data_IF_523752892424
#
_entry.id   IF_523752892424
#
_cell.length_a   1.000
_cell.length_b   1.000
_cell.length_c   1.000
_cell.angle_alpha   90.00
_cell.angle_beta   90.00
_cell.angle_gamma   90.00
#
_symmetry.space_group_name_H-M   'P 1'
#
loop_
_entity.id
_entity.type
_entity.pdbx_description
1 polymer ?
#
# COMPACT_ATOMS: atom_id res chain seq x y z
N UNK A 1 22.22 2.21 54.54
CA UNK A 1 22.99 1.88 52.69
C UNK A 1 22.36 3.19 51.92
N UNK A 2 23.59 3.70 51.88
CA UNK A 2 23.33 5.51 50.75
C UNK A 2 23.95 4.60 49.60
N UNK A 3 23.27 5.33 48.57
CA UNK A 3 23.52 5.01 47.23
C UNK A 3 24.25 6.20 46.89
N UNK A 4 25.02 6.12 46.08
CA UNK A 4 25.48 7.16 46.08
C UNK A 4 25.53 7.05 44.17
N UNK A 5 24.81 8.42 43.56
CA UNK A 5 24.64 8.42 42.41
C UNK A 5 25.29 8.86 41.31
N UNK A 6 27.02 9.01 41.95
CA UNK A 6 27.85 9.52 40.83
C UNK A 6 28.96 8.25 40.12
N UNK A 7 28.41 6.96 40.01
CA UNK A 7 29.52 5.82 39.39
C UNK A 7 28.59 5.76 37.81
N UNK A 8 29.02 6.23 37.26
CA UNK A 8 28.66 5.99 35.52
C UNK A 8 29.72 4.95 34.96
N UNK A 9 29.35 3.73 34.18
CA UNK A 9 30.72 2.86 33.86
C UNK A 9 31.25 3.63 32.92
N UNK A 10 32.16 3.19 32.98
CA UNK A 10 33.53 4.04 31.99
C UNK A 10 32.95 3.30 30.27
N UNK A 11 33.18 4.59 29.50
CA UNK A 11 32.45 4.09 28.08
C UNK A 11 33.11 3.34 27.56
N UNK A 12 32.98 1.97 27.04
CA UNK A 12 33.65 1.35 26.07
C UNK A 12 34.07 1.68 24.78
N UNK A 13 34.99 2.16 24.29
CA UNK A 13 35.07 2.47 22.97
C UNK A 13 35.17 1.18 22.37
N UNK A 14 33.98 0.68 21.36
CA UNK A 14 33.74 0.05 20.46
C UNK A 14 34.98 -0.25 19.26
N UNK A 15 36.20 -0.42 19.27
CA UNK A 15 36.93 -0.68 18.01
C UNK A 15 36.42 -1.23 17.02
N UNK A 16 35.91 -0.73 15.86
CA UNK A 16 35.76 -1.43 14.90
C UNK A 16 36.62 -2.78 14.69
N UNK A 17 35.88 -4.02 14.19
CA UNK A 17 36.56 -4.76 13.76
C UNK A 17 37.07 -4.43 12.56
N UNK A 18 38.03 -5.35 12.50
CA UNK A 18 39.18 -5.18 10.91
C UNK A 18 38.34 -5.93 9.71
N UNK A 19 37.67 -4.75 8.69
CA UNK A 19 36.77 -5.82 7.50
C UNK A 19 37.35 -6.97 7.07
N UNK A 20 37.45 -7.70 7.30
CA UNK A 20 37.67 -9.13 6.24
C UNK A 20 37.04 -9.18 5.04
N UNK A 21 37.28 -9.45 3.73
CA UNK A 21 36.37 -9.28 2.93
C UNK A 21 36.27 -10.80 2.52
N UNK A 22 35.41 -10.92 1.92
CA UNK A 22 34.43 -12.26 1.72
C UNK A 22 35.75 -13.56 0.76
N UNK A 23 35.86 -14.52 1.61
CA UNK A 23 36.68 -15.29 0.68
C UNK A 23 36.10 -15.90 -0.15
N UNK A 24 37.27 -15.43 -1.52
CA UNK A 24 36.60 -16.00 -2.61
C UNK A 24 36.32 -17.49 -2.34
N UNK A 25 35.13 -18.02 -2.65
CA UNK A 25 34.32 -19.60 -3.26
C UNK A 25 34.33 -19.44 -4.42
N UNK A 26 35.37 -20.99 -4.62
CA UNK A 26 35.21 -21.13 -5.79
C UNK A 26 34.23 -21.74 -6.97
N UNK A 27 34.00 -21.52 -8.11
CA UNK A 27 32.70 -21.55 -9.04
C UNK A 27 32.84 -22.58 -8.40
N UNK A 28 31.33 -23.35 -7.78
CA UNK A 28 31.02 -24.76 -8.37
C UNK A 28 30.71 -24.80 -9.66
N UNK A 29 31.48 -26.34 -9.73
CA UNK A 29 30.73 -26.69 -11.18
C UNK A 29 29.53 -27.11 -11.87
N UNK A 30 28.59 -26.10 -12.68
CA UNK A 30 27.32 -26.98 -13.09
C UNK A 30 27.65 -28.21 -13.21
N UNK A 31 26.39 -29.06 -12.80
CA UNK A 31 26.16 -30.35 -12.95
C UNK A 31 26.18 -30.68 -14.47
N UNK A 32 26.58 -32.05 -15.06
CA UNK A 32 26.61 -31.80 -16.84
C UNK A 32 25.12 -32.05 -17.20
N UNK A 33 24.51 -31.48 -18.45
CA UNK A 33 23.21 -32.05 -18.46
C UNK A 33 22.92 -33.82 -18.51
N UNK A 34 21.71 -34.11 -18.56
CA UNK A 34 21.45 -35.02 -18.74
C UNK A 34 21.50 -35.75 -20.02
N UNK A 35 21.62 -37.12 -19.97
CA UNK A 35 21.87 -37.43 -21.51
C UNK A 35 20.78 -37.73 -22.20
N UNK A 36 20.97 -37.02 -23.55
CA UNK A 36 19.52 -36.76 -24.15
C UNK A 36 19.17 -37.89 -24.85
N UNK A 37 17.70 -38.72 -24.75
CA UNK A 37 17.00 -39.42 -24.81
C UNK A 37 16.74 -39.71 -26.08
N UNK A 38 17.45 -41.07 -26.79
CA UNK A 38 17.19 -41.34 -28.17
C UNK A 38 16.05 -41.47 -28.64
N UNK A 39 15.17 -40.34 -29.22
CA UNK A 39 13.75 -40.35 -29.97
C UNK A 39 13.12 -39.76 -30.62
N UNK A 40 14.24 -38.48 -31.16
CA UNK A 40 13.61 -37.59 -32.22
C UNK A 40 14.41 -38.27 -33.53
N UNK A 41 13.47 -38.82 -34.36
CA UNK A 41 13.85 -38.65 -35.68
C UNK A 41 12.89 -37.86 -36.68
N UNK A 42 13.65 -37.33 -37.05
CA UNK A 42 12.68 -36.16 -38.18
C UNK A 42 12.55 -36.51 -39.70
N UNK A 43 10.76 -36.35 -39.15
CA UNK A 43 10.57 -36.84 -40.70
C UNK A 43 8.81 -37.73 -40.78
N UNK A 44 8.70 -38.16 -39.41
CA UNK A 44 7.22 -38.83 -39.44
C UNK A 44 6.06 -37.90 -39.63
N UNK A 45 4.96 -37.69 -40.33
CA UNK A 45 3.65 -37.36 -40.37
C UNK A 45 3.12 -37.11 -38.93
N UNK A 46 2.76 -36.04 -38.49
CA UNK A 46 2.41 -35.53 -37.36
C UNK A 46 0.84 -35.96 -37.62
N UNK A 47 0.82 -37.11 -36.91
CA UNK A 47 -0.97 -37.44 -36.66
C UNK A 47 -1.93 -36.51 -36.56
N UNK A 48 -3.05 -36.09 -36.23
CA UNK A 48 -3.88 -34.94 -36.15
C UNK A 48 -4.46 -34.70 -34.90
N UNK A 49 -3.58 -34.15 -34.01
CA UNK A 49 -4.09 -33.84 -32.58
C UNK A 49 -5.83 -33.57 -32.94
N UNK A 50 -6.35 -33.96 -31.54
CA UNK A 50 -8.16 -34.21 -32.13
C UNK A 50 -8.19 -32.54 -31.59
N UNK A 51 -9.15 -31.75 -31.99
CA UNK A 51 -9.52 -30.80 -31.72
C UNK A 51 -10.38 -30.54 -30.47
N UNK A 52 -9.75 -29.68 -29.90
CA UNK A 52 -10.46 -29.57 -28.34
C UNK A 52 -11.85 -28.61 -28.75
N UNK A 53 -12.94 -28.91 -28.48
CA UNK A 53 -14.60 -28.04 -29.06
C UNK A 53 -14.01 -26.99 -28.47
N UNK A 54 -14.76 -25.66 -28.91
CA UNK A 54 -14.68 -24.66 -28.38
C UNK A 54 -15.62 -24.15 -27.74
N UNK A 55 -14.92 -23.56 -26.98
CA UNK A 55 -15.88 -22.98 -25.15
C UNK A 55 -17.39 -22.59 -25.46
N UNK A 56 -18.00 -22.86 -24.50
CA UNK A 56 -19.49 -22.20 -25.04
C UNK A 56 -19.25 -20.97 -25.07
N UNK A 57 -19.51 -20.42 -26.12
CA UNK A 57 -20.02 -18.81 -26.56
C UNK A 57 -20.70 -18.30 -25.52
N UNK A 58 -20.60 -17.44 -24.14
CA UNK A 58 -21.29 -16.35 -23.61
C UNK A 58 -22.21 -15.66 -24.43
N UNK A 59 -23.54 -16.14 -24.84
CA UNK A 59 -24.68 -15.65 -25.73
C UNK A 59 -24.71 -13.85 -24.83
N UNK A 60 -24.28 -13.26 -25.86
CA UNK A 60 -24.25 -11.55 -25.33
C UNK A 60 -26.27 -11.59 -25.43
N UNK A 61 -26.89 -11.06 -23.98
CA UNK A 61 -28.41 -10.42 -24.19
C UNK A 61 -28.01 -8.71 -23.79
N UNK A 62 -27.91 -8.16 -24.91
CA UNK A 62 -27.79 -6.66 -24.82
C UNK A 62 -29.45 -6.52 -24.45
N UNK A 63 -29.53 -5.55 -23.03
CA UNK A 63 -30.95 -5.50 -22.68
C UNK A 63 -30.72 -4.28 -21.74
N UNK A 64 -31.46 -3.13 -21.46
CA UNK A 64 -31.12 -2.52 -20.15
C UNK A 64 -31.39 -2.47 -18.85
N UNK A 65 -30.92 -2.47 -18.05
CA UNK A 65 -30.49 -2.63 -16.32
C UNK A 65 -30.31 -1.39 -16.13
N UNK A 66 -31.13 -0.06 -16.50
CA UNK A 66 -31.31 1.68 -16.16
C UNK A 66 -32.59 1.44 -15.87
N UNK A 67 -32.49 1.29 -14.41
CA UNK A 67 -33.92 1.95 -13.39
C UNK A 67 -34.20 1.05 -12.12
N UNK A 68 -33.28 0.45 -11.50
CA UNK A 68 -33.66 -0.13 -10.05
C UNK A 68 -32.48 1.18 -8.92
N UNK A 69 -31.37 1.68 -9.59
CA UNK A 69 -30.15 2.59 -8.48
C UNK A 69 -31.05 3.53 -7.79
N UNK A 70 -32.02 4.23 -8.63
CA UNK A 70 -31.98 5.35 -8.31
C UNK A 70 -33.53 5.63 -7.05
N UNK A 71 -33.86 4.58 -7.23
CA UNK A 71 -35.03 4.62 -5.83
C UNK A 71 -34.29 4.27 -4.47
N UNK A 72 -33.37 3.69 -4.05
CA UNK A 72 -32.44 3.30 -2.98
C UNK A 72 -31.35 4.62 -2.30
N UNK A 73 -31.61 5.36 -3.22
CA UNK A 73 -30.77 7.07 -2.53
C UNK A 73 -31.61 8.29 -2.39
N UNK A 74 -32.58 7.81 -2.55
CA UNK A 74 -33.72 9.01 -2.08
C UNK A 74 -34.61 8.33 -0.88
N UNK A 75 -34.46 7.24 -0.10
CA UNK A 75 -35.24 6.95 1.40
C UNK A 75 -34.26 6.99 2.26
N UNK A 76 -32.74 7.68 2.08
CA UNK A 76 -31.90 7.64 3.92
C UNK A 76 -31.83 8.81 4.27
N UNK A 77 -32.72 9.76 4.00
CA UNK A 77 -32.93 11.45 4.15
C UNK A 77 -33.99 11.58 4.96
N UNK A 78 -34.76 11.02 5.57
CA UNK A 78 -36.38 11.13 6.62
C UNK A 78 -36.09 10.23 7.71
N UNK A 79 -35.85 10.61 8.84
CA UNK A 79 -36.21 10.17 9.77
C UNK A 79 -34.80 9.67 10.21
N UNK A 80 -35.09 10.12 12.35
CA UNK A 80 -35.85 11.31 13.09
C UNK A 80 -35.06 11.89 13.94
N UNK A 81 -35.54 13.24 13.93
CA UNK A 81 -35.46 13.60 15.46
C UNK A 81 -36.45 13.65 16.73
N UNK A 82 -35.74 12.90 17.51
CA UNK A 82 -36.60 12.52 19.04
C UNK A 82 -35.62 13.25 20.18
N UNK A 83 -35.82 14.15 20.90
CA UNK A 83 -35.53 14.50 21.88
C UNK A 83 -35.90 14.01 23.60
N UNK A 84 -35.07 14.60 24.89
CA UNK A 84 -35.55 14.91 26.35
C UNK A 84 -35.83 13.24 26.98
N UNK A 85 -35.63 12.88 27.90
CA UNK A 85 -35.16 14.13 29.44
C UNK A 85 -34.83 13.02 29.92
N UNK A 86 -34.28 13.39 31.73
CA UNK A 86 -34.39 13.56 32.88
C UNK A 86 -33.56 12.46 33.85
N UNK A 87 -32.57 12.87 34.39
CA UNK A 87 -32.50 12.47 36.25
C UNK A 87 -31.34 11.62 36.36
N UNK A 88 -30.49 12.29 37.40
CA UNK A 88 -29.33 12.16 38.52
C UNK A 88 -30.53 11.06 39.89
N UNK A 89 -29.32 10.94 40.83
CA UNK A 89 -28.66 11.54 41.54
C UNK A 89 -27.32 11.03 42.05
N UNK A 90 -26.02 11.83 42.78
CA UNK A 90 -25.57 11.93 43.85
C UNK A 90 -24.57 10.87 44.09
N UNK A 91 -23.23 11.93 44.59
CA UNK A 91 -23.04 11.98 46.45
C UNK A 91 -21.47 11.71 46.32
N UNK A 92 -21.50 13.15 46.85
CA UNK A 92 -20.10 13.20 48.14
C UNK A 92 -18.82 13.37 47.77
N UNK A 93 -17.74 13.91 48.10
CA UNK A 93 -17.88 15.13 49.64
C UNK A 93 -17.27 16.84 49.23
N UNK A 94 -17.90 17.37 49.96
CA UNK A 94 -17.10 18.80 49.98
C UNK A 94 -15.69 18.64 51.28
N UNK A 95 -15.29 19.41 51.60
CA UNK A 95 -14.85 20.35 52.28
C UNK A 95 -13.84 21.46 52.17
N UNK A 96 -14.53 22.65 52.18
CA UNK A 96 -13.93 23.95 52.94
C UNK A 96 -12.58 24.85 52.42
N UNK A 97 -12.62 26.06 52.13
CA UNK A 97 -11.50 26.96 51.64
C UNK A 97 -10.30 27.50 53.14
N UNK A 98 -9.69 28.10 52.74
CA UNK A 98 -9.39 29.67 53.05
C UNK A 98 -8.91 30.68 51.79
N UNK A 99 -9.15 31.79 51.74
CA UNK A 99 -8.17 32.38 51.55
C UNK A 99 -7.74 33.69 52.55
N UNK A 100 -6.52 33.89 51.72
CA UNK A 100 -5.57 35.70 51.71
C UNK A 100 -4.76 35.98 51.02
N UNK A 101 -4.56 36.41 50.60
CA UNK A 101 -3.49 38.17 50.58
C UNK A 101 -2.15 37.44 49.22
N UNK A 102 -2.11 38.12 48.03
CA UNK A 102 -1.37 39.15 47.75
C UNK A 102 0.50 38.83 47.38
N UNK A 103 0.31 38.65 46.00
CA UNK A 103 1.25 39.73 45.25
C UNK A 103 2.18 38.82 44.80
N UNK A 104 2.82 38.52 43.50
CA UNK A 104 3.75 38.31 42.98
C UNK A 104 3.80 38.31 41.52
N UNK A 105 4.10 39.37 40.82
CA UNK A 105 4.26 39.33 39.23
C UNK A 105 5.68 38.25 39.17
N UNK A 106 5.31 37.12 38.12
CA UNK A 106 5.68 36.59 37.49
C UNK A 106 5.64 35.96 35.79
N UNK A 107 5.79 36.10 34.90
CA UNK A 107 5.60 36.63 33.75
C UNK A 107 4.99 35.38 32.58
N UNK A 108 3.31 35.78 32.30
CA UNK A 108 2.95 34.45 31.95
C UNK A 108 3.72 33.93 30.45
N UNK A 109 4.04 32.84 30.25
CA UNK A 109 4.32 32.68 28.85
C UNK A 109 3.01 32.55 27.85
N UNK A 110 3.08 33.28 26.85
CA UNK A 110 2.07 33.60 25.48
C UNK A 110 1.78 32.44 25.33
N UNK A 111 -0.07 33.00 25.39
CA UNK A 111 -0.84 31.85 24.56
C UNK A 111 -0.33 31.41 23.32
N UNK A 112 0.88 30.10 23.05
CA UNK A 112 0.09 29.43 21.69
C UNK A 112 -1.03 28.89 21.65
N UNK A 113 -1.56 29.94 20.69
CA UNK A 113 -2.70 29.06 19.88
C UNK A 113 -2.06 27.91 19.17
N UNK A 114 -2.98 26.75 19.43
CA UNK A 114 -2.52 25.26 18.76
C UNK A 114 -3.47 25.61 17.84
N UNK A 115 -2.92 25.96 16.83
CA UNK A 115 -3.17 26.32 15.09
C UNK A 115 -3.07 25.13 14.87
N UNK A 116 -4.70 24.54 14.94
CA UNK A 116 -5.43 23.22 14.53
C UNK A 116 -4.63 22.61 13.48
N UNK A 117 -3.99 21.57 13.29
CA UNK A 117 -3.11 21.11 12.48
C UNK A 117 -4.27 20.78 11.14
N UNK A 118 -3.92 21.15 9.93
CA UNK A 118 -4.58 20.80 9.03
C UNK A 118 -5.04 19.41 8.99
N UNK A 119 -6.45 18.84 8.67
CA UNK A 119 -6.59 17.55 8.69
C UNK A 119 -6.14 16.86 7.39
N UNK A 120 -4.96 16.81 7.43
CA UNK A 120 -4.47 16.54 6.20
C UNK A 120 -5.07 14.92 5.39
N UNK A 121 -5.97 15.04 4.86
CA UNK A 121 -6.86 14.24 4.40
C UNK A 121 -5.63 12.62 3.49
N UNK A 122 -5.70 11.39 3.85
CA UNK A 122 -4.54 10.69 3.41
C UNK A 122 -5.22 10.10 1.62
N UNK A 123 -6.44 10.61 1.00
CA UNK A 123 -7.07 9.80 0.00
C UNK A 123 -6.89 11.10 -1.01
N UNK A 124 -6.31 10.88 -2.31
CA UNK A 124 -6.41 12.03 -3.39
C UNK A 124 -5.22 12.90 -2.98
N UNK A 125 -4.40 12.82 -2.34
CA UNK A 125 -3.04 13.35 -2.39
C UNK A 125 -2.55 13.26 -3.68
N UNK A 126 -1.28 14.29 -3.58
CA UNK A 126 -1.01 14.38 -4.82
C UNK A 126 0.06 13.41 -5.15
N UNK A 127 1.18 12.80 -6.17
CA UNK A 127 2.22 12.28 -6.72
C UNK A 127 3.78 12.69 -6.16
N UNK A 128 4.52 11.83 -5.40
CA UNK A 128 5.83 12.31 -4.63
C UNK A 128 5.00 12.32 -2.74
N UNK A 129 3.84 12.15 -2.62
CA UNK A 129 3.30 12.62 -1.16
C UNK A 129 3.75 11.23 -0.60
N UNK A 130 3.70 10.91 1.05
CA UNK A 130 3.57 10.04 1.75
C UNK A 130 2.82 9.80 2.18
N UNK A 131 2.01 8.46 2.16
CA UNK A 131 0.99 7.98 3.26
C UNK A 131 1.69 7.27 4.38
N UNK A 132 1.29 7.28 5.28
CA UNK A 132 1.29 6.86 6.42
C UNK A 132 0.14 5.43 6.76
N UNK A 133 0.53 4.26 7.02
CA UNK A 133 -0.36 3.24 7.71
C UNK A 133 -0.02 3.25 9.10
N UNK A 134 -1.16 3.01 10.10
CA UNK A 134 -0.35 2.31 11.80
C UNK A 134 -1.35 1.21 11.89
N UNK A 135 -0.89 -0.23 11.93
CA UNK A 135 -1.95 -0.68 12.78
C UNK A 135 -0.76 -1.20 13.90
N UNK A 136 -1.84 -0.87 15.39
CA UNK A 136 -1.23 -1.41 16.62
C UNK A 136 0.28 -0.50 16.88
N UNK A 137 0.98 -1.47 16.58
CA UNK A 137 2.97 -1.46 16.58
C UNK A 137 3.45 -1.16 15.26
N UNK A 138 3.14 -1.16 14.85
CA UNK A 138 3.54 -1.52 13.15
C UNK A 138 3.24 -0.19 12.05
N UNK A 139 4.26 -0.02 11.63
CA UNK A 139 4.10 1.66 11.19
C UNK A 139 4.92 1.49 9.57
N UNK A 140 4.07 2.11 8.68
CA UNK A 140 4.51 1.76 7.54
C UNK A 140 4.34 2.96 6.67
N UNK A 141 5.25 3.40 5.81
CA UNK A 141 4.92 4.41 4.65
C UNK A 141 5.15 3.73 3.43
N UNK A 142 4.02 4.55 2.69
CA UNK A 142 4.15 4.52 0.87
C UNK A 142 4.46 6.05 0.50
N UNK A 143 4.86 5.74 -0.95
CA UNK A 143 5.22 6.86 -1.47
C UNK A 143 5.04 6.84 -3.04
N UNK A 144 3.94 7.22 -3.89
CA UNK A 144 3.84 7.13 -5.09
C UNK A 144 4.92 7.85 -5.98
N UNK A 145 6.35 7.47 -6.82
CA UNK A 145 7.10 8.41 -6.99
C UNK A 145 7.01 9.33 -8.09
N UNK A 146 6.21 8.25 -9.35
CA UNK A 146 5.91 8.48 -10.23
C UNK A 146 4.76 7.60 -11.03
N UNK A 147 3.98 8.20 -11.78
CA UNK A 147 2.96 7.95 -13.06
C UNK A 147 3.73 7.53 -14.19
N UNK A 148 3.30 6.79 -15.21
CA UNK A 148 3.31 6.75 -16.49
C UNK A 148 2.69 5.87 -17.35
N UNK A 149 2.13 5.84 -18.22
CA UNK A 149 1.62 5.16 -19.39
C UNK A 149 1.97 4.75 -20.52
N UNK A 150 1.62 3.74 -20.93
CA UNK A 150 2.33 2.59 -21.88
C UNK A 150 1.02 2.39 -22.71
N UNK A 151 0.93 2.50 -24.19
CA UNK A 151 -0.53 1.95 -25.03
C UNK A 151 -0.05 0.76 -25.57
N UNK A 152 0.72 -0.42 -25.35
CA UNK A 152 1.46 -1.04 -26.07
C UNK A 152 2.26 -1.85 -24.69
N UNK A 153 2.78 -3.06 -24.72
CA UNK A 153 3.58 -4.21 -24.24
C UNK A 153 4.62 -3.62 -24.11
N UNK A 154 5.49 -3.40 -23.46
CA UNK A 154 6.68 -2.64 -23.50
C UNK A 154 7.99 -3.64 -24.18
N UNK A 155 7.96 -4.99 -24.26
CA UNK A 155 8.75 -5.45 -25.64
C UNK A 155 7.83 -5.87 -26.54
N UNK A 156 8.37 -6.51 -27.41
CA UNK A 156 8.27 -7.24 -28.35
C UNK A 156 7.18 -8.37 -28.29
N UNK A 157 7.53 -8.87 -27.13
CA UNK A 157 6.58 -10.43 -26.79
C UNK A 157 5.87 -10.28 -25.57
N UNK A 158 5.55 -8.65 -25.08
CA UNK A 158 4.52 -8.25 -24.30
C UNK A 158 3.60 -8.02 -24.66
N UNK A 159 2.44 -8.44 -24.25
CA UNK A 159 1.12 -8.35 -24.21
C UNK A 159 0.68 -6.89 -24.24
N UNK A 160 -0.62 -6.12 -25.26
CA UNK A 160 -1.01 -5.36 -25.42
C UNK A 160 -2.37 -5.15 -24.34
N UNK A 161 -2.20 -3.48 -23.55
CA UNK A 161 -3.37 -3.67 -22.70
C UNK A 161 -4.80 -3.55 -23.45
N UNK A 162 -5.49 -4.52 -22.28
CA UNK A 162 -6.93 -5.14 -23.26
C UNK A 162 -8.27 -3.74 -22.41
N UNK A 163 -7.83 -3.32 -21.69
CA UNK A 163 -8.19 -2.05 -21.48
C UNK A 163 -7.90 -0.58 -21.97
N UNK A 164 -6.58 -0.76 -22.83
CA UNK A 164 -6.14 0.88 -23.70
C UNK A 164 -5.11 1.27 -23.38
N UNK A 165 -4.59 1.01 -21.94
CA UNK A 165 -3.40 1.75 -21.91
C UNK A 165 -2.87 0.74 -20.32
N UNK A 166 -1.46 0.51 -20.24
CA UNK A 166 -0.80 0.14 -18.77
C UNK A 166 -0.83 1.60 -18.71
N UNK A 167 -1.50 2.10 -17.09
CA UNK A 167 -0.55 2.49 -15.90
C UNK A 167 -0.28 1.98 -15.37
N UNK A 168 1.44 2.88 -15.37
CA UNK A 168 2.77 2.13 -14.46
C UNK A 168 2.97 3.17 -13.55
N UNK A 169 3.24 2.96 -12.29
CA UNK A 169 3.54 3.52 -10.86
C UNK A 169 4.68 2.97 -10.73
N UNK A 170 5.61 3.97 -9.55
CA UNK A 170 6.46 3.67 -9.44
C UNK A 170 6.52 3.99 -7.93
N UNK A 171 6.56 2.83 -6.91
CA UNK A 171 6.12 3.10 -5.27
C UNK A 171 7.81 2.96 -4.67
N UNK A 172 7.97 3.72 -3.72
CA UNK A 172 8.60 3.17 -2.59
C UNK A 172 7.71 2.92 -1.12
N UNK A 173 7.57 2.20 -0.72
CA UNK A 173 7.50 1.70 0.78
C UNK A 173 8.84 1.31 2.04
N UNK A 174 8.45 1.95 3.24
CA UNK A 174 9.45 1.37 4.33
C UNK A 174 8.70 1.21 5.21
N UNK A 175 9.13 0.24 6.00
CA UNK A 175 8.56 0.04 7.32
C UNK A 175 9.66 0.57 8.60
N UNK A 176 8.91 1.51 9.36
CA UNK A 176 9.03 2.86 10.09
C UNK A 176 9.33 2.32 11.59
N UNK A 177 8.32 1.16 12.27
CA UNK A 177 8.16 0.22 13.01
C UNK A 177 7.34 -0.82 12.97
N UNK A 178 8.03 -2.05 13.93
CA UNK A 178 7.12 -3.11 14.05
C UNK A 178 7.77 -3.90 12.60
N UNK A 179 6.57 -5.29 12.48
CA UNK A 179 7.11 -5.91 11.00
C UNK A 179 5.77 -5.27 10.01
N UNK A 180 6.65 -5.13 8.78
CA UNK A 180 5.01 -5.54 7.73
C UNK A 180 5.62 -6.14 6.62
N UNK A 181 4.87 -6.04 5.49
CA UNK A 181 5.05 -7.02 4.16
C UNK A 181 4.51 -6.07 3.47
N UNK A 182 5.22 -6.02 1.95
CA UNK A 182 4.71 -5.82 0.89
C UNK A 182 4.85 -6.07 -0.44
N UNK A 183 3.70 -6.06 -0.87
CA UNK A 183 3.06 -6.90 -2.28
C UNK A 183 2.84 -5.60 -3.57
N UNK A 184 2.83 -5.89 -4.43
CA UNK A 184 1.86 -5.14 -5.61
C UNK A 184 0.49 -5.54 -5.27
N UNK A 185 0.00 -6.31 -4.94
CA UNK A 185 -1.48 -6.44 -4.52
C UNK A 185 -1.92 -5.55 -3.38
N UNK A 186 -1.07 -4.42 -2.86
CA UNK A 186 -1.52 -3.86 -1.85
C UNK A 186 -1.95 -2.75 -2.73
N UNK A 187 -1.64 -2.63 -3.81
CA UNK A 187 -2.12 -1.40 -4.59
C UNK A 187 -3.28 -1.78 -5.72
N UNK A 188 -4.38 -1.36 -5.55
CA UNK A 188 -5.29 -1.14 -6.81
C UNK A 188 -5.25 0.33 -7.82
N UNK A 189 -5.98 0.37 -8.64
CA UNK A 189 -5.96 1.28 -10.04
C UNK A 189 -7.28 1.85 -9.26
N UNK A 190 -7.89 3.01 -9.19
CA UNK A 190 -9.12 2.86 -9.28
C UNK A 190 -9.88 4.50 -10.34
N UNK A 191 -10.31 3.80 -11.82
CA UNK A 191 -10.10 4.78 -12.66
C UNK A 191 -11.45 6.11 -12.51
N UNK A 192 -11.23 7.19 -13.24
CA UNK A 192 -12.49 8.00 -12.29
C UNK A 192 -13.88 7.48 -13.03
N UNK A 193 -13.75 6.60 -13.70
CA UNK A 193 -15.56 6.19 -14.07
C UNK A 193 -15.50 4.69 -12.98
N UNK A 194 -14.91 4.77 -12.20
CA UNK A 194 -14.96 3.90 -10.96
C UNK A 194 -14.42 2.21 -11.14
N UNK A 195 -13.93 1.87 -12.85
CA UNK A 195 -13.27 0.51 -13.30
C UNK A 195 -11.80 0.61 -12.32
N UNK A 196 -11.83 -0.58 -11.80
CA UNK A 196 -10.59 -1.25 -11.23
C UNK A 196 -9.69 -1.97 -11.90
N UNK A 197 -8.45 -1.90 -11.51
CA UNK A 197 -7.40 -2.52 -11.93
C UNK A 197 -6.32 -3.18 -10.74
N UNK A 198 -6.10 -4.16 -10.67
CA UNK A 198 -5.14 -4.70 -9.39
C UNK A 198 -3.96 -5.17 -10.32
N UNK A 199 -2.55 -5.31 -9.82
CA UNK A 199 -0.92 -5.80 -10.78
C UNK A 199 -1.50 -6.96 -11.39
N UNK A 200 -2.00 -8.17 -11.24
CA UNK A 200 -2.28 -8.92 -12.14
C UNK A 200 -2.76 -8.79 -13.68
N UNK A 201 -3.42 -8.10 -13.56
CA UNK A 201 -3.96 -8.03 -14.90
C UNK A 201 -2.89 -7.17 -15.72
N UNK A 202 -1.71 -7.19 -15.45
CA UNK A 202 -0.52 -6.32 -16.55
C UNK A 202 0.93 -7.42 -16.40
N UNK A 203 0.66 -8.32 -15.73
CA UNK A 203 1.63 -9.29 -15.36
C UNK A 203 2.85 -9.63 -16.63
N UNK A 204 1.80 -9.57 -17.62
CA UNK A 204 2.69 -9.54 -19.14
C UNK A 204 2.98 -8.56 -19.93
N UNK A 205 2.78 -7.28 -19.25
CA UNK A 205 3.01 -6.20 -19.77
C UNK A 205 4.34 -5.75 -20.48
N UNK A 206 5.36 -6.42 -19.33
CA UNK A 206 6.78 -5.78 -19.26
C UNK A 206 7.09 -4.21 -18.94
N UNK A 207 6.31 -3.65 -18.63
CA UNK A 207 6.21 -2.17 -18.18
C UNK A 207 6.51 -2.12 -16.54
N UNK A 208 6.46 -3.14 -16.15
CA UNK A 208 6.85 -2.50 -14.65
C UNK A 208 8.01 -3.54 -14.21
N UNK A 209 9.46 -2.98 -14.66
CA UNK A 209 10.86 -3.15 -14.66
C UNK A 209 11.50 -2.04 -14.33
N UNK A 210 12.04 -2.43 -12.94
CA UNK A 210 12.10 -3.17 -11.74
C UNK A 210 10.54 -3.44 -11.17
N UNK A 211 10.61 -4.60 -11.42
CA UNK A 211 9.37 -4.66 -10.42
C UNK A 211 9.11 -4.94 -9.20
N UNK A 212 8.14 -4.03 -8.62
CA UNK A 212 7.64 -4.22 -7.03
C UNK A 212 7.86 -6.10 -6.53
N UNK A 213 8.75 -6.49 -5.81
CA UNK A 213 8.58 -7.54 -5.46
C UNK A 213 7.86 -7.99 -4.11
N UNK A 214 7.26 -8.80 -3.91
CA UNK A 214 6.44 -9.30 -2.86
C UNK A 214 7.57 -8.94 -1.64
N UNK A 215 7.30 -8.63 -0.46
CA UNK A 215 9.21 -9.45 0.89
C UNK A 215 8.14 -9.15 1.93
N UNK A 216 8.92 -9.34 3.17
CA UNK A 216 8.61 -9.04 4.56
C UNK A 216 10.06 -7.79 5.02
N UNK A 217 9.69 -7.03 5.55
CA UNK A 217 10.26 -5.45 6.23
C UNK A 217 10.51 -6.03 7.43
N UNK A 218 11.41 -5.56 8.01
CA UNK A 218 11.86 -5.16 9.09
C UNK A 218 11.72 -3.53 9.08
N UNK A 219 12.13 -3.09 10.31
CA UNK A 219 12.45 -1.54 10.52
C UNK A 219 13.32 -1.10 10.00
N UNK A 220 13.56 0.38 9.75
CA UNK A 220 14.21 0.95 8.24
C UNK A 220 14.39 0.28 7.11
N UNK A 221 14.04 -1.16 6.60
CA UNK A 221 14.02 -1.54 5.03
C UNK A 221 13.09 -0.83 4.29
N UNK A 222 13.43 -0.61 3.47
CA UNK A 222 12.62 -0.62 2.54
C UNK A 222 12.28 -0.70 1.35
N UNK A 223 11.89 -1.06 0.13
CA UNK A 223 11.42 -1.88 -1.21
C UNK A 223 10.74 -0.67 -2.20
N UNK A 224 11.55 -0.91 -2.85
CA UNK A 224 10.97 0.07 -4.29
C UNK A 224 10.87 -0.83 -5.50
N UNK A 225 9.97 -0.37 -6.33
CA UNK A 225 9.95 -1.12 -7.68
C UNK A 225 8.60 -0.52 -8.38
N UNK A 226 7.92 -0.90 -9.46
CA UNK A 226 7.13 -0.29 -10.58
C UNK A 226 6.08 -1.62 -10.44
N UNK A 227 4.63 -1.12 -10.33
CA UNK A 227 3.72 -1.78 -10.58
C UNK A 227 2.81 -1.52 -12.05
N UNK A 228 2.48 -2.37 -12.54
CA UNK A 228 1.73 -1.76 -13.62
C UNK A 228 0.11 -2.10 -13.65
N UNK A 229 -0.89 -1.48 -14.26
CA UNK A 229 -2.54 -1.87 -13.89
C UNK A 229 -2.95 -1.58 -15.74
N UNK A 230 -3.85 -2.47 -15.79
CA UNK A 230 -4.11 -2.79 -17.43
C UNK A 230 -5.63 -1.09 -16.92
N UNK A 231 -5.59 -0.41 -17.66
CA UNK A 231 -6.59 1.01 -17.05
C UNK A 231 -7.28 0.99 -18.76
N UNK A 232 -8.80 1.83 -18.80
CA UNK A 232 -9.08 2.45 -19.78
C UNK A 232 -8.61 3.94 -19.98
N UNK A 233 -8.14 4.25 -18.84
CA UNK A 233 -7.39 5.67 -18.62
C UNK A 233 -6.78 6.05 -17.83
N UNK A 234 -6.51 7.44 -17.90
CA UNK A 234 -5.26 7.53 -17.06
C UNK A 234 -5.46 8.47 -15.27
N UNK A 235 -6.59 9.18 -15.89
CA UNK A 235 -7.43 10.13 -14.48
C UNK A 235 -7.68 9.15 -13.80
N UNK A 236 -7.68 8.87 -12.23
CA UNK A 236 -7.82 8.41 -11.25
C UNK A 236 -7.42 8.61 -9.86
N UNK A 237 -7.08 6.98 -9.49
CA UNK A 237 -6.25 7.05 -8.00
C UNK A 237 -5.44 5.61 -7.71
N UNK A 238 -4.12 5.68 -7.13
CA UNK A 238 -4.00 4.75 -6.45
C UNK A 238 -4.03 4.47 -5.20
N UNK A 239 -4.99 3.47 -4.87
CA UNK A 239 -4.96 3.31 -3.81
C UNK A 239 -4.18 1.79 -2.74
N UNK A 240 -4.08 2.63 -1.62
CA UNK A 240 -3.19 1.54 -0.99
C UNK A 240 -3.79 1.15 0.45
N UNK A 241 -3.95 -0.37 0.27
CA UNK A 241 -4.28 -1.58 1.41
C UNK A 241 -3.12 -2.26 1.97
N UNK A 242 -2.10 -1.90 3.22
CA UNK A 242 -0.99 -2.51 3.54
C UNK A 242 -1.92 -3.93 4.01
N UNK A 243 -1.54 -5.24 3.52
CA UNK A 243 -2.11 -6.40 3.65
C UNK A 243 -2.53 -7.18 2.64
N UNK A 244 -2.80 -6.42 1.45
CA UNK A 244 -3.70 -7.17 0.35
C UNK A 244 -5.08 -6.92 0.07
N UNK A 245 -5.40 -7.81 -0.58
CA UNK A 245 -6.74 -8.19 -0.89
C UNK A 245 -7.58 -8.54 0.47
N UNK A 246 -8.80 -7.14 0.65
CA UNK A 246 -9.25 -7.21 2.24
C UNK A 246 -9.29 -6.72 3.32
N UNK A 247 -8.01 -6.04 2.92
CA UNK A 247 -7.50 -4.94 4.02
C UNK A 247 -8.32 -3.78 3.39
N UNK A 248 -8.40 -3.16 4.25
CA UNK A 248 -8.75 -1.41 4.49
C UNK A 248 -7.89 -0.63 3.70
N UNK A 249 -8.46 0.11 3.10
CA UNK A 249 -7.69 1.43 2.13
C UNK A 249 -7.22 2.58 3.28
N UNK A 250 -6.25 3.03 3.06
CA UNK A 250 -5.50 4.00 4.03
C UNK A 250 -5.11 5.21 3.71
N UNK A 251 -5.17 4.82 2.33
CA UNK A 251 -4.97 6.09 1.26
C UNK A 251 -5.23 6.28 -0.24
N UNK A 252 -5.16 7.20 -0.93
CA UNK A 252 -5.14 6.99 -2.52
C UNK A 252 -4.00 8.22 -2.71
N UNK A 253 -3.72 8.04 -3.86
CA UNK A 253 -2.98 9.24 -4.66
C UNK A 253 -3.81 9.36 -6.37
N UNK A 254 -4.00 10.22 -6.36
CA UNK A 254 -4.46 10.98 -7.49
C UNK A 254 -3.30 11.04 -8.79
N UNK A 255 -3.83 10.10 -9.27
CA UNK A 255 -3.39 10.50 -11.26
C UNK A 255 -4.39 11.43 -12.09
N UNK A 256 -3.48 12.03 -12.50
CA UNK A 256 -4.09 12.91 -13.70
C UNK A 256 -3.30 13.42 -15.38
#
# INVERSE_FOLDING_TARGET
MSYDPHQYPPTRQFEPAPYQPPAYQPAQAFPPPPPMQPGWQPGQPVAPVPAFPPPPGSRGRKGPAIVIVAAAVLAICVGAVVADDDADPSSSAAVTPPETTVARAKAAPEKKTLEKAPETTTFDVAVGSTITSRDGKDVQTATLRSVKTFKKGCNSLDVNPEQGLYVVVDVLVTQKAGSGTVNPLDFEFVAEDGTTANALSSVFSGCAEPSLTASDLRPGQKRAGKIAFDAGMKAGAVEWSPGGFGSDTVGSWATR
#
